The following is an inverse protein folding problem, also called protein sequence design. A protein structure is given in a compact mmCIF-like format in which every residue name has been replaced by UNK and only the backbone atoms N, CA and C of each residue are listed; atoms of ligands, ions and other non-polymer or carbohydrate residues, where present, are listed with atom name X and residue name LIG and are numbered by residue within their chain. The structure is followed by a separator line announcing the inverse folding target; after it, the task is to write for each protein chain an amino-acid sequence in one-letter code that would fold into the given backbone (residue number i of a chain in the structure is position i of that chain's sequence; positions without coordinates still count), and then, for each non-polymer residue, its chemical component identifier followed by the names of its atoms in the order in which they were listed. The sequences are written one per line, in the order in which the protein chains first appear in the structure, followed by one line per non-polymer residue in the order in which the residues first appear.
data_IF_388031695787
#
_entry.id   IF_388031695787
#
_cell.length_a   1.000
_cell.length_b   1.000
_cell.length_c   1.000
_cell.angle_alpha   90.00
_cell.angle_beta   90.00
_cell.angle_gamma   90.00
#
_symmetry.space_group_name_H-M   'P 1'
#
loop_
_entity.id
_entity.type
_entity.pdbx_description
1 polymer ?
#
# COMPACT_ATOMS: atom_id res chain seq x y z
N UNK A 1 19.81 -3.47 56.67
CA UNK A 1 20.27 -4.28 55.65
C UNK A 1 21.72 -4.64 55.61
N UNK A 2 22.07 -3.02 55.92
CA UNK A 2 23.82 -2.75 55.97
C UNK A 2 24.64 -3.31 57.19
N UNK A 3 23.73 -3.60 58.15
CA UNK A 3 24.90 -4.20 59.25
C UNK A 3 25.50 -5.54 59.39
N UNK A 4 25.31 -5.87 58.16
CA UNK A 4 25.59 -7.29 58.20
C UNK A 4 27.02 -7.63 57.27
N UNK A 5 27.17 -6.51 56.68
CA UNK A 5 28.33 -6.55 55.15
C UNK A 5 29.90 -6.64 55.85
N UNK A 6 30.10 -5.80 57.07
CA UNK A 6 31.03 -4.96 57.60
C UNK A 6 31.99 -6.73 58.41
N UNK A 7 31.77 -7.83 58.91
CA UNK A 7 31.99 -8.73 59.31
C UNK A 7 32.66 -8.95 58.68
N UNK A 8 32.90 -9.17 57.87
CA UNK A 8 33.60 -10.58 56.91
C UNK A 8 34.79 -9.21 55.90
N UNK A 9 34.13 -8.40 55.53
CA UNK A 9 35.31 -7.42 55.62
C UNK A 9 36.45 -7.18 56.00
N UNK A 10 36.23 -7.19 57.53
CA UNK A 10 37.20 -6.68 58.58
C UNK A 10 37.95 -7.93 59.05
N UNK A 11 37.46 -9.10 58.89
CA UNK A 11 38.17 -10.40 59.03
C UNK A 11 39.54 -10.45 58.18
N UNK A 12 39.24 -10.33 57.08
CA UNK A 12 40.23 -10.12 55.95
C UNK A 12 41.06 -9.53 55.50
N UNK A 13 40.91 -8.24 56.70
CA UNK A 13 41.88 -7.12 56.83
C UNK A 13 41.75 -6.13 55.35
N UNK A 14 40.42 -6.39 54.48
CA UNK A 14 40.03 -5.67 53.18
C UNK A 14 39.90 -4.37 53.55
N UNK A 15 40.46 -3.50 52.85
CA UNK A 15 39.77 -1.94 53.29
C UNK A 15 38.91 -1.35 51.44
N UNK A 16 37.57 -1.35 51.73
CA UNK A 16 36.88 -0.61 50.68
C UNK A 16 37.05 0.54 50.19
N UNK A 17 37.68 1.11 49.45
CA UNK A 17 37.72 2.28 49.03
C UNK A 17 36.48 2.92 48.81
N UNK A 18 35.53 3.51 49.35
CA UNK A 18 34.04 4.20 48.83
C UNK A 18 34.11 4.96 48.02
N UNK A 19 35.26 5.35 47.45
CA UNK A 19 35.91 6.87 46.21
C UNK A 19 35.66 5.95 45.21
N UNK A 20 35.45 6.09 43.56
CA UNK A 20 35.16 5.68 42.28
C UNK A 20 36.80 6.22 42.28
N UNK A 21 37.85 4.97 41.91
CA UNK A 21 38.91 4.84 40.60
C UNK A 21 39.01 5.94 39.81
N UNK A 22 39.44 6.68 39.41
CA UNK A 22 39.53 7.52 38.36
C UNK A 22 40.05 7.26 37.64
N UNK A 23 40.05 7.00 36.56
CA UNK A 23 41.13 6.39 35.55
C UNK A 23 40.72 7.50 34.42
N UNK A 24 42.44 7.70 33.96
CA UNK A 24 42.30 9.02 32.53
C UNK A 24 41.74 7.76 31.52
N UNK A 25 41.23 8.67 30.50
CA UNK A 25 40.20 7.92 29.17
C UNK A 25 40.33 9.41 28.37
N UNK A 26 40.40 8.63 27.16
CA UNK A 26 40.39 9.31 25.88
C UNK A 26 38.73 8.84 24.90
N UNK A 27 38.32 9.97 24.64
CA UNK A 27 36.98 9.97 24.01
C UNK A 27 37.60 10.32 22.55
N UNK A 28 37.23 9.10 22.04
CA UNK A 28 37.37 9.07 20.33
C UNK A 28 36.12 9.80 19.67
N UNK A 29 36.94 10.96 18.20
CA UNK A 29 36.04 11.12 17.38
C UNK A 29 35.29 10.28 16.66
N UNK A 30 33.98 10.64 16.51
CA UNK A 30 33.40 9.21 15.43
C UNK A 30 33.91 9.85 14.14
N UNK A 31 34.17 8.44 13.52
CA UNK A 31 34.67 9.09 11.99
C UNK A 31 33.61 9.10 10.80
N UNK A 32 33.73 10.01 9.57
CA UNK A 32 33.61 10.49 8.72
C UNK A 32 32.59 9.81 7.72
N UNK A 33 31.33 9.43 7.46
CA UNK A 33 30.86 8.21 6.72
C UNK A 33 30.31 9.18 5.38
N UNK A 34 30.91 8.67 4.19
CA UNK A 34 30.56 9.28 3.17
C UNK A 34 29.89 8.57 2.37
N UNK A 35 28.70 9.44 1.94
CA UNK A 35 27.35 8.73 1.28
C UNK A 35 27.89 9.26 -0.41
N UNK A 36 26.75 8.81 -1.35
CA UNK A 36 27.39 8.71 -2.78
C UNK A 36 26.90 10.44 -2.47
N UNK A 37 27.84 10.58 -3.60
CA UNK A 37 28.39 12.07 -3.84
C UNK A 37 26.93 12.71 -4.59
N UNK A 38 25.98 12.16 -4.99
CA UNK A 38 24.78 12.75 -5.97
C UNK A 38 23.48 12.99 -5.14
N UNK A 39 23.85 13.06 -3.18
CA UNK A 39 22.81 13.28 -2.80
C UNK A 39 22.68 14.58 -2.36
N UNK A 40 21.88 15.69 -1.30
CA UNK A 40 22.00 16.62 -0.91
C UNK A 40 22.66 16.40 0.55
N UNK A 41 22.84 15.34 0.74
CA UNK A 41 23.75 15.03 1.63
C UNK A 41 25.12 14.07 1.38
N UNK A 42 26.06 14.12 1.23
CA UNK A 42 27.50 13.96 0.68
C UNK A 42 28.40 12.95 1.99
N UNK A 43 27.68 13.38 2.67
CA UNK A 43 28.82 13.20 4.21
C UNK A 43 28.09 13.25 5.70
N UNK A 44 27.89 12.57 6.39
CA UNK A 44 27.65 12.62 7.74
C UNK A 44 28.56 12.10 8.93
N UNK A 45 28.68 13.34 9.90
CA UNK A 45 29.80 12.50 11.11
C UNK A 45 28.44 11.87 12.12
N UNK A 46 28.71 10.94 12.53
CA UNK A 46 27.89 10.28 13.38
C UNK A 46 27.63 11.20 15.11
N UNK A 47 26.40 11.03 15.69
CA UNK A 47 26.45 11.74 16.84
C UNK A 47 25.81 10.54 17.76
N UNK A 48 26.63 10.67 19.16
CA UNK A 48 26.64 9.61 19.81
C UNK A 48 26.63 8.11 19.27
N UNK A 49 27.47 7.58 18.02
CA UNK A 49 27.50 6.37 17.64
C UNK A 49 26.62 6.56 16.33
N UNK A 50 25.51 7.30 16.38
CA UNK A 50 24.19 7.06 15.48
C UNK A 50 24.33 8.04 14.01
N UNK A 51 23.89 7.57 12.62
CA UNK A 51 23.58 8.32 12.06
C UNK A 51 22.75 8.17 10.93
N UNK A 52 22.31 9.18 10.13
CA UNK A 52 20.78 8.88 9.67
C UNK A 52 20.63 8.78 8.02
N UNK A 53 19.61 7.55 8.03
CA UNK A 53 19.29 6.96 6.45
C UNK A 53 18.13 7.49 5.76
N UNK A 54 17.67 8.18 6.79
CA UNK A 54 16.28 8.60 5.98
C UNK A 54 16.93 8.94 4.69
N UNK A 55 16.00 9.21 3.70
CA UNK A 55 15.55 9.81 2.18
C UNK A 55 17.06 8.81 1.43
N UNK A 56 17.08 7.31 1.75
CA UNK A 56 18.16 7.19 1.63
C UNK A 56 17.60 5.28 1.00
N UNK A 57 17.75 4.89 -0.08
CA UNK A 57 17.40 3.31 -0.57
C UNK A 57 18.17 2.12 0.11
N UNK A 58 17.91 0.70 0.89
CA UNK A 58 18.38 0.43 0.75
C UNK A 58 18.24 -0.67 -0.25
N UNK A 59 19.23 -1.33 -0.73
CA UNK A 59 18.72 -2.17 -2.00
C UNK A 59 19.61 -3.63 -1.55
N UNK A 60 18.50 -4.73 -1.32
CA UNK A 60 18.75 -6.06 -0.47
C UNK A 60 18.89 -7.13 -1.59
N UNK A 61 19.70 -7.99 -1.39
CA UNK A 61 20.54 -9.00 -2.26
C UNK A 61 19.70 -9.98 -1.73
N UNK A 62 18.52 -10.84 -2.00
CA UNK A 62 18.20 -11.53 -0.62
C UNK A 62 17.58 -13.20 -1.84
N UNK A 63 18.71 -13.88 -1.53
CA UNK A 63 18.84 -15.22 -2.11
C UNK A 63 17.51 -16.08 -1.28
N UNK A 64 16.35 -15.86 -0.70
CA UNK A 64 15.06 -16.57 -0.55
C UNK A 64 14.12 -16.06 -0.03
N UNK A 65 13.15 -16.50 -0.10
CA UNK A 65 11.52 -15.24 0.46
C UNK A 65 11.18 -15.29 2.19
N UNK A 66 12.70 -16.24 3.06
CA UNK A 66 12.04 -16.20 4.09
C UNK A 66 12.39 -15.16 4.91
N UNK A 67 13.10 -13.83 4.57
CA UNK A 67 13.63 -12.89 5.24
C UNK A 67 12.68 -12.16 4.90
N UNK A 68 12.32 -12.15 3.48
CA UNK A 68 11.56 -10.97 2.77
C UNK A 68 10.60 -10.28 4.07
N UNK A 69 9.67 -10.82 4.80
CA UNK A 69 8.34 -10.08 5.22
C UNK A 69 9.44 -9.28 6.50
N UNK A 70 10.09 -10.22 7.51
CA UNK A 70 10.72 -9.61 7.90
C UNK A 70 11.98 -8.50 7.98
N UNK A 71 11.90 -8.36 7.20
CA UNK A 71 13.17 -6.67 6.33
C UNK A 71 12.34 -5.88 5.95
N UNK A 72 11.05 -6.11 5.23
CA UNK A 72 10.10 -5.34 5.36
C UNK A 72 9.56 -4.13 6.46
N UNK A 73 9.27 -5.45 7.58
CA UNK A 73 8.71 -4.60 8.80
C UNK A 73 9.67 -3.64 9.55
N UNK A 74 10.74 -4.24 9.58
CA UNK A 74 11.88 -3.42 10.40
C UNK A 74 11.85 -2.23 9.60
N UNK A 75 12.22 -2.43 8.18
CA UNK A 75 12.28 -1.10 7.28
C UNK A 75 11.70 -0.10 7.59
N UNK A 76 10.16 -0.84 7.50
CA UNK A 76 8.78 0.03 7.33
C UNK A 76 8.74 0.50 8.65
N UNK A 77 8.33 -0.44 9.89
CA UNK A 77 8.10 0.24 11.17
C UNK A 77 8.59 0.30 12.14
N UNK A 78 10.18 0.29 12.06
CA UNK A 78 10.82 0.47 12.99
C UNK A 78 11.86 1.21 12.58
N UNK A 79 12.49 1.29 11.44
CA UNK A 79 13.75 2.15 10.95
C UNK A 79 13.54 3.33 9.91
N UNK A 80 12.24 2.80 9.17
CA UNK A 80 11.64 3.91 8.24
C UNK A 80 12.43 4.07 7.07
N UNK A 81 12.72 3.13 6.72
CA UNK A 81 13.83 3.18 5.62
C UNK A 81 13.56 2.70 4.49
N UNK A 82 12.99 3.00 2.98
CA UNK A 82 12.95 2.35 1.71
C UNK A 82 13.76 1.39 1.44
N UNK A 83 12.80 0.56 0.86
CA UNK A 83 13.54 -1.18 0.77
C UNK A 83 13.33 -1.81 -0.64
N UNK A 84 14.33 -2.03 -1.33
CA UNK A 84 14.29 -2.77 -2.80
C UNK A 84 14.40 -4.12 -3.02
N UNK A 85 14.30 -5.30 -2.83
CA UNK A 85 14.64 -6.65 -2.14
C UNK A 85 15.13 -7.08 -3.92
N UNK A 86 16.04 -7.69 -4.10
CA UNK A 86 16.35 -8.52 -5.34
C UNK A 86 16.64 -9.34 -5.13
N UNK A 87 16.27 -10.94 -6.17
CA UNK A 87 16.88 -12.30 -5.72
C UNK A 87 17.69 -12.30 -6.98
N UNK A 88 18.71 -13.04 -6.35
CA UNK A 88 20.43 -12.87 -7.06
C UNK A 88 19.92 -13.65 -8.70
N UNK A 89 18.36 -14.56 -8.85
CA UNK A 89 18.28 -15.31 -9.73
C UNK A 89 18.20 -14.82 -10.70
N UNK A 90 17.62 -13.73 -10.61
CA UNK A 90 17.63 -12.30 -11.05
C UNK A 90 18.23 -11.42 -11.74
N UNK A 91 19.36 -11.44 -11.21
CA UNK A 91 20.41 -10.18 -11.51
C UNK A 91 21.29 -11.42 -12.43
N UNK A 92 21.40 -12.54 -12.48
CA UNK A 92 22.45 -13.58 -13.14
C UNK A 92 21.56 -13.35 -14.73
N UNK A 93 22.38 -13.24 -15.58
CA UNK A 93 21.76 -12.69 -16.40
C UNK A 93 20.50 -11.74 -16.93
N UNK A 94 20.64 -10.76 -16.17
CA UNK A 94 19.56 -9.76 -15.93
C UNK A 94 19.12 -9.42 -17.53
N UNK A 95 17.83 -9.54 -17.94
CA UNK A 95 17.37 -8.72 -18.81
C UNK A 95 17.21 -7.48 -18.49
N UNK A 96 17.26 -6.54 -19.92
CA UNK A 96 17.20 -4.71 -19.64
C UNK A 96 15.89 -4.59 -19.35
N UNK A 97 14.51 -5.49 -19.65
CA UNK A 97 12.98 -5.21 -19.55
C UNK A 97 13.35 -5.36 -17.69
N UNK A 98 14.24 -6.25 -17.19
CA UNK A 98 13.76 -6.58 -16.04
C UNK A 98 14.35 -5.38 -15.32
N UNK A 99 15.94 -5.16 -15.23
CA UNK A 99 16.23 -3.70 -14.87
C UNK A 99 15.67 -2.99 -14.44
N UNK A 100 15.05 -2.69 -16.33
CA UNK A 100 13.64 -1.48 -16.32
C UNK A 100 12.74 -1.28 -15.05
N UNK A 101 12.31 -2.11 -14.92
CA UNK A 101 10.94 -2.77 -14.04
C UNK A 101 11.43 -2.52 -12.67
N UNK A 102 12.43 -3.40 -12.50
CA UNK A 102 12.81 -2.56 -11.07
C UNK A 102 13.52 -1.16 -10.94
N UNK A 103 13.61 -0.46 -11.96
CA UNK A 103 14.35 1.13 -12.18
C UNK A 103 12.73 1.56 -11.91
N UNK A 104 12.08 1.38 -12.27
CA UNK A 104 10.07 2.03 -12.06
C UNK A 104 10.43 1.79 -10.80
N UNK A 105 10.25 0.23 -9.88
CA UNK A 105 9.46 0.27 -8.83
C UNK A 105 10.89 1.32 -7.56
N UNK A 106 11.93 1.23 -7.86
CA UNK A 106 13.01 2.31 -7.17
C UNK A 106 12.21 3.63 -7.25
N UNK A 107 12.46 4.17 -8.82
CA UNK A 107 11.52 5.43 -8.59
C UNK A 107 10.21 5.83 -7.58
N UNK A 108 9.12 4.75 -8.28
CA UNK A 108 7.99 5.47 -7.44
C UNK A 108 8.20 5.12 -5.81
N UNK A 109 9.12 4.68 -5.39
CA UNK A 109 9.65 4.56 -3.53
C UNK A 109 10.32 5.79 -3.23
N UNK A 110 11.17 6.22 -3.78
CA UNK A 110 12.26 7.56 -3.70
C UNK A 110 11.97 8.91 -4.19
N UNK A 111 11.29 8.55 -6.21
CA UNK A 111 11.27 9.26 -6.29
C UNK A 111 9.77 10.13 -6.85
N UNK A 112 8.70 10.87 -6.30
CA UNK A 112 7.63 11.12 -6.37
C UNK A 112 6.72 11.36 -7.67
N UNK A 113 7.36 11.07 -8.75
CA UNK A 113 6.84 12.21 -10.33
C UNK A 113 7.47 11.89 -11.50
N UNK A 114 8.02 10.43 -11.99
CA UNK A 114 7.57 9.75 -13.21
C UNK A 114 7.00 9.48 -14.50
N UNK A 115 5.96 8.77 -13.75
CA UNK A 115 4.40 7.69 -14.65
C UNK A 115 4.02 9.49 -14.24
N UNK A 116 3.68 10.09 -13.16
CA UNK A 116 2.30 10.87 -13.48
C UNK A 116 2.63 12.45 -14.54
N UNK A 117 3.98 12.23 -15.08
CA UNK A 117 4.02 13.37 -16.07
C UNK A 117 3.28 13.26 -17.20
N UNK A 118 3.23 11.85 -17.70
CA UNK A 118 2.65 11.59 -18.77
C UNK A 118 0.90 11.49 -18.23
N UNK A 119 0.44 11.81 -17.50
CA UNK A 119 -0.52 11.24 -17.75
C UNK A 119 -1.33 12.76 -16.88
N UNK A 120 -2.21 13.36 -17.51
CA UNK A 120 -3.31 14.44 -17.02
C UNK A 120 -4.37 13.98 -16.59
N UNK A 121 -4.40 13.68 -15.55
CA UNK A 121 -5.50 13.27 -14.31
C UNK A 121 -4.83 13.61 -12.72
N UNK A 122 -6.41 14.52 -12.27
CA UNK A 122 -6.29 14.93 -11.09
C UNK A 122 -5.20 13.76 -9.64
N UNK A 123 -4.81 14.10 -9.06
CA UNK A 123 -4.19 13.10 -8.06
C UNK A 123 -4.74 12.14 -7.42
N UNK A 124 -4.63 11.21 -7.32
CA UNK A 124 -4.87 9.45 -6.76
C UNK A 124 -4.82 9.15 -5.49
N UNK A 125 -5.49 8.82 -4.41
CA UNK A 125 -5.27 8.22 -2.85
C UNK A 125 -5.87 7.24 -2.80
N UNK A 126 -5.30 5.85 -2.61
CA UNK A 126 -5.58 4.78 -2.80
C UNK A 126 -4.97 3.87 -1.38
N UNK A 127 -6.01 3.25 -0.51
CA UNK A 127 -5.58 2.46 0.18
C UNK A 127 -6.37 1.62 0.39
N UNK A 128 -5.20 0.25 1.00
CA UNK A 128 -6.36 -1.41 1.37
C UNK A 128 -6.46 -1.72 2.47
N UNK A 129 -7.46 -2.01 3.12
CA UNK A 129 -7.89 -2.28 4.69
C UNK A 129 -7.73 -4.33 4.50
N UNK A 130 -7.01 -4.68 5.86
CA UNK A 130 -6.83 -5.99 6.13
C UNK A 130 -7.24 -6.01 7.78
N UNK A 131 -8.65 -6.32 8.04
CA UNK A 131 -8.89 -6.68 9.50
C UNK A 131 -8.22 -4.97 9.83
N UNK A 132 -8.68 -5.01 11.68
CA UNK A 132 -8.78 -4.00 12.41
C UNK A 132 -7.10 -2.97 12.34
N UNK A 133 -6.36 -2.95 10.79
CA UNK A 133 -4.80 -2.32 10.94
C UNK A 133 -4.71 -2.14 9.77
N UNK A 134 -4.53 -0.17 10.36
CA UNK A 134 -4.98 0.80 9.01
C UNK A 134 -3.27 0.79 8.49
N UNK A 135 -3.41 0.68 6.81
CA UNK A 135 -2.15 1.03 6.01
C UNK A 135 -2.38 2.10 5.66
N UNK A 136 -1.77 3.68 5.86
CA UNK A 136 -2.11 4.85 4.96
C UNK A 136 -0.78 4.23 4.32
N UNK A 137 -1.34 5.51 3.06
CA UNK A 137 -0.55 5.41 1.83
C UNK A 137 -1.15 6.65 1.07
N UNK A 138 0.14 7.23 0.26
CA UNK A 138 0.19 8.04 -0.33
C UNK A 138 -0.71 8.68 -1.75
N UNK A 139 -0.52 9.58 -1.45
CA UNK A 139 -0.94 10.72 -2.85
C UNK A 139 -0.23 10.75 -4.01
N UNK A 140 -0.22 10.26 -5.50
CA UNK A 140 0.73 11.08 -6.23
C UNK A 140 0.57 12.43 -6.78
N UNK A 141 1.54 13.14 -5.86
CA UNK A 141 1.17 14.56 -6.47
C UNK A 141 1.56 14.81 -8.22
N UNK A 142 0.64 14.94 -9.06
CA UNK A 142 1.08 15.45 -10.13
C UNK A 142 0.23 16.84 -10.37
N UNK A 143 1.42 17.98 -9.72
CA UNK A 143 1.18 19.28 -10.36
C UNK A 143 1.68 19.45 -11.62
N UNK A 144 0.58 19.92 -12.63
CA UNK A 144 0.32 20.24 -13.92
C UNK A 144 -0.91 20.95 -14.00
N UNK A 145 -1.01 21.66 -13.89
CA UNK A 145 -2.21 22.71 -14.94
C UNK A 145 -1.88 22.67 -16.14
N UNK A 146 -1.96 22.44 -17.45
CA UNK A 146 -2.30 22.96 -18.70
C UNK A 146 -2.78 22.31 -20.02
N UNK A 147 -3.71 22.49 -20.16
CA UNK A 147 -3.75 21.80 -21.72
C UNK A 147 -4.77 20.32 -22.20
N UNK A 148 -5.39 20.25 -21.03
CA UNK A 148 -6.95 19.39 -21.56
C UNK A 148 -7.89 19.42 -20.65
N UNK A 149 -8.56 20.38 -20.64
CA UNK A 149 -10.07 20.81 -20.36
C UNK A 149 -10.55 19.19 -20.92
N UNK A 150 -11.63 18.68 -20.02
CA UNK A 150 -12.84 18.16 -20.45
C UNK A 150 -13.43 17.53 -19.14
N UNK A 151 -13.16 16.43 -18.46
CA UNK A 151 -13.53 15.46 -17.62
C UNK A 151 -13.71 15.46 -16.91
N UNK A 152 -12.56 16.14 -15.73
CA UNK A 152 -12.51 15.65 -13.93
C UNK A 152 -11.73 16.93 -13.06
N UNK A 153 -11.86 18.41 -13.32
CA UNK A 153 -10.79 18.83 -12.38
C UNK A 153 -10.86 18.47 -11.06
N UNK A 154 -10.26 18.06 -9.99
CA UNK A 154 -10.27 17.52 -8.46
C UNK A 154 -11.48 16.70 -8.41
N UNK A 155 -10.83 15.20 -8.91
CA UNK A 155 -11.09 14.23 -8.45
C UNK A 155 -10.52 12.79 -7.47
N UNK A 156 -10.77 12.76 -6.15
CA UNK A 156 -10.53 11.31 -5.58
C UNK A 156 -11.20 10.01 -6.19
N UNK A 157 -9.76 9.27 -6.11
CA UNK A 157 -10.63 8.19 -6.43
C UNK A 157 -9.85 6.80 -4.90
N UNK A 158 -11.48 6.57 -4.30
CA UNK A 158 -11.50 5.74 -3.18
C UNK A 158 -11.11 3.91 -3.48
N UNK A 159 -10.46 3.61 -2.67
CA UNK A 159 -10.64 1.59 -2.88
C UNK A 159 -10.70 0.83 -1.71
N UNK A 160 -11.76 0.04 -1.87
CA UNK A 160 -11.56 -1.27 -0.56
C UNK A 160 -11.67 -2.22 -1.00
N UNK A 161 -10.96 -3.70 -0.65
CA UNK A 161 -11.44 -4.83 -0.57
C UNK A 161 -11.85 -5.43 0.61
N UNK A 162 -12.66 -6.26 0.30
CA UNK A 162 -13.00 -6.81 1.48
C UNK A 162 -12.56 -8.28 1.69
N UNK A 163 -11.64 -8.42 2.27
CA UNK A 163 -10.96 -9.97 2.64
C UNK A 163 -11.44 -9.93 4.45
N UNK A 164 -12.87 -10.95 4.13
CA UNK A 164 -13.09 -11.83 5.81
C UNK A 164 -14.59 -10.98 5.67
N UNK A 165 -15.72 -11.43 5.35
CA UNK A 165 -17.24 -11.67 5.43
C UNK A 165 -17.73 -11.39 7.19
N UNK A 166 -16.92 -12.31 7.60
CA UNK A 166 -17.00 -12.48 9.70
C UNK A 166 -16.41 -11.35 10.40
N UNK A 167 -17.10 -10.66 10.91
CA UNK A 167 -15.76 -10.18 12.17
C UNK A 167 -16.75 -8.33 11.77
N UNK A 168 -17.03 -7.83 13.31
CA UNK A 168 -17.85 -6.87 13.45
C UNK A 168 -16.68 -5.78 13.95
N UNK A 169 -16.41 -4.84 13.00
CA UNK A 169 -15.76 -3.39 12.69
C UNK A 169 -15.65 -3.16 11.96
N UNK A 170 -17.16 -2.19 11.83
CA UNK A 170 -17.27 -1.61 10.87
C UNK A 170 -16.89 -0.10 10.60
N UNK A 171 -15.87 0.42 12.10
CA UNK A 171 -15.90 2.09 11.99
C UNK A 171 -14.73 2.35 11.38
N UNK A 172 -13.92 1.88 10.85
CA UNK A 172 -12.59 2.12 10.16
C UNK A 172 -12.89 2.78 8.63
N UNK A 173 -14.22 3.09 7.96
CA UNK A 173 -14.09 3.58 6.64
C UNK A 173 -14.37 4.89 6.92
N UNK A 174 -14.98 5.46 7.70
CA UNK A 174 -15.85 6.84 7.90
C UNK A 174 -14.83 7.59 8.26
N UNK A 175 -13.26 7.37 9.37
CA UNK A 175 -12.04 7.87 9.52
C UNK A 175 -11.21 7.84 8.97
N UNK A 176 -10.84 6.71 8.03
CA UNK A 176 -10.65 6.48 6.75
C UNK A 176 -10.65 7.45 5.43
N UNK A 177 -11.82 7.79 5.00
CA UNK A 177 -12.45 8.79 3.94
C UNK A 177 -11.88 10.42 4.48
N UNK A 178 -12.12 10.46 5.96
CA UNK A 178 -11.51 11.94 6.71
C UNK A 178 -10.05 11.87 6.15
N UNK A 179 -8.92 11.27 6.42
CA UNK A 179 -7.49 11.14 6.34
C UNK A 179 -7.67 11.62 4.66
N UNK A 180 -7.96 10.50 4.22
CA UNK A 180 -8.12 10.49 2.49
C UNK A 180 -8.63 11.97 2.12
N UNK A 181 -9.75 12.51 1.79
CA UNK A 181 -10.25 13.90 1.72
C UNK A 181 -8.83 14.59 2.84
N UNK A 182 -8.24 14.83 3.93
CA UNK A 182 -7.52 15.45 4.21
C UNK A 182 -6.06 15.53 3.61
N UNK A 183 -5.40 14.63 3.28
CA UNK A 183 -4.50 14.04 2.62
C UNK A 183 -4.35 14.92 1.21
N UNK A 184 -5.79 14.67 0.22
CA UNK A 184 -5.67 15.37 -0.54
C UNK A 184 -6.07 17.10 -0.88
N UNK A 185 -6.48 17.61 0.35
CA UNK A 185 -6.51 18.84 0.34
C UNK A 185 -5.18 19.34 0.57
N UNK A 186 -4.32 18.56 1.74
CA UNK A 186 -3.03 19.48 1.98
C UNK A 186 -1.53 18.91 0.46
N UNK A 187 -2.29 18.34 -0.11
CA UNK A 187 -1.43 17.92 -1.09
C UNK A 187 -1.67 19.17 -2.10
N UNK A 188 -3.17 19.02 -2.96
CA UNK A 188 -3.18 20.05 -3.79
C UNK A 188 -3.80 21.19 -4.14
N UNK A 189 -4.36 22.15 -2.55
CA UNK A 189 -5.20 22.94 -2.14
C UNK A 189 -6.27 23.51 -2.41
N UNK A 190 -7.02 22.24 -2.61
CA UNK A 190 -8.14 22.27 -3.19
C UNK A 190 -9.27 21.29 -2.63
N UNK A 191 -10.27 21.11 -2.22
CA UNK A 191 -11.38 19.73 -1.89
C UNK A 191 -11.57 19.24 -3.34
N UNK A 192 -11.59 17.62 -3.04
CA UNK A 192 -12.52 17.19 -4.47
C UNK A 192 -13.90 17.69 -4.76
N UNK A 193 -13.94 17.82 -6.11
CA UNK A 193 -15.48 18.52 -6.42
C UNK A 193 -16.28 16.72 -6.68
N UNK A 194 -15.38 15.86 -7.14
CA UNK A 194 -16.09 14.30 -7.24
C UNK A 194 -15.48 13.75 -6.83
N UNK A 195 -15.93 12.49 -6.73
CA UNK A 195 -15.27 11.22 -5.95
C UNK A 195 -15.76 10.38 -6.50
N UNK A 196 -14.32 9.22 -7.24
CA UNK A 196 -14.83 7.73 -7.77
C UNK A 196 -14.49 6.76 -6.56
N UNK A 197 -15.30 5.91 -6.90
CA UNK A 197 -14.87 4.42 -6.13
C UNK A 197 -15.07 3.05 -5.77
N UNK A 198 -14.08 2.19 -6.35
CA UNK A 198 -13.89 0.69 -7.17
C UNK A 198 -13.19 0.27 -6.03
N UNK A 199 -14.26 -0.53 -5.78
CA UNK A 199 -14.65 -1.59 -4.23
C UNK A 199 -14.47 -3.19 -5.24
N UNK A 200 -13.30 -3.58 -4.73
CA UNK A 200 -12.99 -5.33 -5.39
C UNK A 200 -13.58 -6.19 -3.90
N UNK A 201 -13.79 -7.64 -4.71
CA UNK A 201 -13.75 -8.69 -3.30
C UNK A 201 -15.44 -8.39 -3.31
N UNK A 202 -16.67 -7.86 -3.78
CA UNK A 202 -18.25 -8.10 -3.65
C UNK A 202 -18.35 -9.02 -4.10
N UNK A 203 -19.30 -9.81 -3.28
CA UNK A 203 -20.26 -10.88 -4.40
C UNK A 203 -21.73 -10.01 -4.51
N UNK A 204 -21.89 -10.32 -5.52
CA UNK A 204 -23.68 -9.62 -6.06
C UNK A 204 -24.62 -9.69 -5.30
N UNK A 205 -24.87 -10.67 -3.77
CA UNK A 205 -25.87 -10.75 -2.89
C UNK A 205 -25.59 -9.69 -1.66
N UNK A 206 -24.29 -9.02 -1.80
CA UNK A 206 -23.98 -8.21 -0.75
C UNK A 206 -23.67 -6.40 -1.20
N UNK A 207 -24.10 -6.51 -2.93
CA UNK A 207 -24.14 -4.85 -3.43
C UNK A 207 -24.72 -3.90 -2.91
N UNK A 208 -25.77 -4.23 -2.01
CA UNK A 208 -27.00 -3.21 -1.46
C UNK A 208 -26.05 -3.08 0.09
N UNK A 209 -26.00 -3.70 0.59
CA UNK A 209 -25.45 -3.53 2.01
C UNK A 209 -23.89 -3.18 2.26
N UNK A 210 -23.09 -3.22 1.74
CA UNK A 210 -21.91 -2.35 0.75
C UNK A 210 -22.32 -1.03 0.55
N UNK A 211 -23.19 -0.87 -0.64
CA UNK A 211 -23.27 0.46 -0.93
C UNK A 211 -23.52 1.48 0.24
N UNK A 212 -24.76 0.83 0.71
CA UNK A 212 -25.16 1.38 1.85
C UNK A 212 -24.43 1.92 2.98
N UNK A 213 -23.45 1.02 2.79
CA UNK A 213 -22.38 1.40 4.56
C UNK A 213 -21.60 2.48 3.96
N UNK A 214 -20.79 1.99 3.29
CA UNK A 214 -19.95 2.26 2.37
C UNK A 214 -19.96 3.94 2.07
N UNK A 215 -21.22 4.26 1.37
CA UNK A 215 -21.81 5.76 0.97
C UNK A 215 -22.22 6.41 2.14
N UNK A 216 -22.80 5.94 2.89
CA UNK A 216 -23.09 6.47 4.36
C UNK A 216 -21.51 7.42 5.11
N UNK A 217 -20.70 6.20 5.62
CA UNK A 217 -19.48 6.57 5.73
C UNK A 217 -18.67 7.62 5.08
N UNK A 218 -18.50 7.43 3.59
CA UNK A 218 -18.07 8.45 2.55
C UNK A 218 -18.73 9.70 3.23
N UNK A 219 -20.20 10.17 3.19
CA UNK A 219 -21.07 10.93 3.16
C UNK A 219 -20.48 11.74 4.61
N UNK A 220 -20.95 10.86 5.41
CA UNK A 220 -20.15 11.15 7.21
C UNK A 220 -18.74 12.00 6.73
N UNK A 221 -18.01 11.15 6.35
CA UNK A 221 -16.58 11.91 6.36
C UNK A 221 -16.72 12.88 5.48
N UNK A 222 -17.21 13.20 4.59
CA UNK A 222 -17.51 14.75 3.93
C UNK A 222 -17.61 15.70 4.72
N UNK A 223 -19.04 15.65 5.27
CA UNK A 223 -19.62 16.46 6.56
C UNK A 223 -18.51 16.78 7.60
N UNK A 224 -17.92 15.78 8.15
CA UNK A 224 -16.76 16.26 9.00
C UNK A 224 -15.81 17.08 9.12
N UNK A 225 -15.56 17.02 7.38
CA UNK A 225 -14.55 18.43 6.87
C UNK A 225 -15.15 19.48 6.96
N UNK A 226 -16.53 19.56 6.75
CA UNK A 226 -17.48 20.74 6.06
C UNK A 226 -18.60 20.39 6.13
N UNK A 227 -19.80 20.92 7.09
CA UNK A 227 -21.30 20.56 7.36
C UNK A 227 -22.01 20.78 5.46
N UNK A 228 -21.74 21.64 4.89
CA UNK A 228 -21.90 21.93 3.47
C UNK A 228 -21.40 21.13 2.26
N UNK A 229 -20.61 20.57 2.79
CA UNK A 229 -19.50 19.80 1.60
C UNK A 229 -19.66 18.16 1.32
N UNK A 230 -20.95 18.65 -0.02
CA UNK A 230 -21.22 17.62 -0.79
C UNK A 230 -20.74 17.28 -2.08
N UNK A 231 -19.49 16.43 -2.17
CA UNK A 231 -18.29 15.85 -3.34
C UNK A 231 -19.62 15.08 -4.26
N UNK A 232 -20.06 14.87 -5.84
CA UNK A 232 -20.61 14.11 -6.57
C UNK A 232 -20.06 12.90 -6.08
N UNK A 233 -20.59 11.50 -6.03
CA UNK A 233 -20.37 10.05 -5.84
C UNK A 233 -20.24 8.89 -7.07
N UNK A 234 -19.38 8.63 -7.15
CA UNK A 234 -19.65 7.28 -8.56
C UNK A 234 -19.04 6.28 -7.74
N UNK A 235 -19.65 5.36 -7.43
CA UNK A 235 -19.42 3.92 -6.61
C UNK A 235 -19.48 2.47 -8.05
N UNK A 236 -18.30 2.38 -7.94
CA UNK A 236 -18.12 1.06 -8.97
C UNK A 236 -18.03 -0.37 -8.24
N UNK A 237 -18.46 -1.29 -8.00
CA UNK A 237 -17.62 -2.55 -7.72
C UNK A 237 -16.99 -3.51 -9.13
N UNK A 238 -16.04 -4.13 -8.28
CA UNK A 238 -15.03 -4.36 -9.49
C UNK A 238 -14.93 -5.88 -9.08
N UNK A 239 -15.27 -6.65 -10.49
CA UNK A 239 -15.03 -8.68 -10.05
C UNK A 239 -14.10 -8.90 -10.71
N UNK A 240 -12.85 -9.31 -10.31
CA UNK A 240 -11.95 -10.24 -10.93
C UNK A 240 -12.04 -11.55 -11.12
N UNK A 241 -12.92 -12.14 -9.93
CA UNK A 241 -13.11 -13.37 -10.21
C UNK A 241 -14.82 -13.73 -10.75
N UNK A 242 -14.54 -13.62 -11.78
CA UNK A 242 -16.00 -14.64 -12.36
C UNK A 242 -15.54 -15.59 -13.48
N UNK A 243 -16.56 -16.30 -14.03
CA UNK A 243 -16.38 -17.59 -15.13
C UNK A 243 -16.48 -16.68 -16.33
N UNK A 244 -16.98 -15.65 -16.91
CA UNK A 244 -17.19 -15.25 -18.70
C UNK A 244 -15.85 -15.05 -18.61
N UNK A 245 -15.33 -15.56 -20.25
CA UNK A 245 -14.02 -15.12 -20.88
C UNK A 245 -14.78 -14.59 -22.71
N UNK A 246 -13.70 -13.51 -22.65
CA UNK A 246 -14.02 -13.56 -24.55
C UNK A 246 -13.04 -13.70 -25.29
N UNK A 247 -13.75 -13.83 -26.44
CA UNK A 247 -12.58 -14.23 -27.48
C UNK A 247 -12.88 -13.37 -28.47
N UNK A 248 -12.04 -12.86 -29.13
CA UNK A 248 -12.27 -12.71 -30.72
C UNK A 248 -12.70 -13.04 -31.51
N UNK A 249 -13.97 -12.90 -32.40
CA UNK A 249 -14.63 -13.52 -33.37
C UNK A 249 -13.05 -13.82 -34.54
N UNK A 250 -12.20 -13.07 -35.01
CA UNK A 250 -10.30 -13.22 -35.62
C UNK A 250 -10.06 -13.21 -34.77
N UNK A 251 -9.23 -14.56 -34.50
CA UNK A 251 -7.60 -14.91 -33.35
C UNK A 251 -6.85 -13.74 -33.89
N UNK A 252 -6.83 -13.03 -35.08
CA UNK A 252 -5.85 -12.14 -34.96
C UNK A 252 -5.79 -11.03 -34.49
N UNK A 253 -6.95 -10.83 -33.78
CA UNK A 253 -7.43 -9.32 -33.28
C UNK A 253 -6.98 -9.68 -31.71
N UNK A 254 -6.72 -8.59 -30.95
CA UNK A 254 -6.09 -8.71 -29.42
C UNK A 254 -7.17 -7.97 -28.69
N UNK A 255 -7.75 -9.02 -27.46
CA UNK A 255 -8.77 -8.54 -26.53
C UNK A 255 -8.76 -7.11 -26.12
N UNK A 256 -7.35 -6.71 -26.29
CA UNK A 256 -7.08 -5.05 -24.98
C UNK A 256 -8.31 -4.28 -25.30
N UNK A 257 -8.69 -3.72 -24.72
CA UNK A 257 -9.40 -2.60 -24.79
C UNK A 257 -10.98 -3.17 -25.30
N UNK A 258 -10.89 -4.29 -25.68
CA UNK A 258 -12.78 -4.53 -25.39
C UNK A 258 -13.50 -4.39 -24.70
N UNK A 259 -14.78 -3.92 -24.53
CA UNK A 259 -15.32 -3.32 -23.92
C UNK A 259 -17.11 -4.22 -24.30
N UNK A 260 -17.40 -4.83 -23.60
CA UNK A 260 -19.03 -5.25 -23.47
C UNK A 260 -19.89 -4.90 -22.23
N UNK A 261 -20.71 -4.13 -23.22
CA UNK A 261 -21.79 -3.52 -21.96
C UNK A 261 -23.53 -3.76 -22.18
N UNK A 262 -23.40 -4.46 -23.43
CA UNK A 262 -24.68 -5.43 -23.81
C UNK A 262 -24.74 -6.78 -23.81
N UNK A 263 -26.12 -7.21 -23.78
CA UNK A 263 -26.57 -8.83 -23.44
C UNK A 263 -26.15 -9.64 -22.90
N UNK A 264 -24.86 -10.20 -22.06
CA UNK A 264 -24.48 -10.76 -21.02
C UNK A 264 -24.05 -9.53 -20.16
N UNK A 265 -24.60 -8.41 -19.69
CA UNK A 265 -24.90 -7.65 -19.19
C UNK A 265 -26.05 -7.49 -18.32
N UNK A 266 -25.93 -6.91 -17.22
CA UNK A 266 -27.67 -6.52 -16.45
C UNK A 266 -28.26 -5.90 -17.18
N UNK A 267 -29.38 -6.97 -17.17
CA UNK A 267 -30.78 -6.51 -17.58
C UNK A 267 -31.16 -4.79 -17.28
N UNK A 268 -31.02 -4.32 -16.57
CA UNK A 268 -31.28 -3.35 -15.90
C UNK A 268 -30.71 -2.31 -15.27
N UNK A 269 -29.46 -2.81 -15.17
CA UNK A 269 -28.58 -2.04 -14.07
C UNK A 269 -27.17 -1.48 -15.07
N UNK A 270 -26.38 -0.85 -14.84
CA UNK A 270 -24.85 -0.17 -15.42
C UNK A 270 -24.13 -0.92 -14.69
N UNK A 271 -23.82 -1.57 -15.78
CA UNK A 271 -22.26 -2.91 -15.80
C UNK A 271 -21.57 -2.84 -16.97
N UNK A 272 -20.48 -3.69 -16.70
CA UNK A 272 -19.85 -3.55 -18.25
C UNK A 272 -18.34 -4.67 -18.03
N UNK A 273 -18.17 -5.77 -19.05
CA UNK A 273 -16.78 -6.44 -18.90
C UNK A 273 -15.97 -5.39 -19.88
N UNK A 274 -14.77 -5.05 -19.17
CA UNK A 274 -13.40 -4.14 -19.89
C UNK A 274 -12.01 -5.48 -19.65
N UNK A 275 -11.77 -5.59 -21.35
CA UNK A 275 -10.45 -6.56 -21.00
C UNK A 275 -9.16 -5.43 -21.33
N UNK A 276 -8.60 -4.88 -20.36
CA UNK A 276 -7.81 -3.78 -20.16
C UNK A 276 -6.65 -4.40 -20.73
N UNK A 277 -6.45 -5.13 -20.97
CA UNK A 277 -4.76 -5.78 -21.11
C UNK A 277 -4.60 -6.74 -21.52
N UNK A 278 -3.35 -6.91 -22.48
CA UNK A 278 -2.78 -8.25 -23.24
C UNK A 278 -2.44 -9.10 -22.42
N UNK A 279 -2.75 -10.68 -22.54
CA UNK A 279 -2.64 -11.45 -21.69
C UNK A 279 -1.12 -11.83 -22.82
N UNK A 280 -0.36 -12.33 -21.67
CA UNK A 280 1.20 -12.90 -22.13
C UNK A 280 0.92 -14.10 -22.41
N UNK A 281 -0.07 -14.84 -21.89
CA UNK A 281 0.06 -16.91 -21.88
C UNK A 281 -1.28 -16.64 -21.39
N UNK A 282 -2.35 -17.41 -22.47
CA UNK A 282 -3.86 -18.08 -21.71
C UNK A 282 -4.35 -16.99 -22.61
N UNK A 283 -5.76 -17.25 -22.13
CA UNK A 283 -7.47 -16.02 -22.35
C UNK A 283 -7.35 -15.21 -21.66
N UNK A 284 -7.02 -14.07 -21.77
CA UNK A 284 -7.62 -12.68 -21.25
C UNK A 284 -8.69 -12.92 -20.48
N UNK A 285 -8.60 -12.67 -18.82
CA UNK A 285 -9.92 -12.36 -18.54
C UNK A 285 -10.53 -10.82 -18.44
N UNK A 286 -11.51 -10.24 -19.10
CA UNK A 286 -12.17 -9.20 -18.96
C UNK A 286 -11.94 -9.02 -17.06
N UNK A 287 -12.30 -8.05 -17.04
CA UNK A 287 -12.82 -7.20 -15.44
C UNK A 287 -14.16 -6.81 -15.41
N UNK A 288 -15.43 -7.42 -14.90
CA UNK A 288 -16.32 -7.27 -14.85
C UNK A 288 -16.63 -5.66 -13.44
N UNK A 289 -17.03 -4.42 -14.01
CA UNK A 289 -17.52 -3.04 -13.98
C UNK A 289 -18.81 -3.29 -13.24
N UNK A 290 -19.56 -3.10 -12.29
CA UNK A 290 -20.84 -2.80 -11.45
C UNK A 290 -21.25 -1.13 -11.46
N UNK A 291 -21.93 0.01 -11.71
CA UNK A 291 -21.77 0.75 -11.24
C UNK A 291 -23.23 0.83 -10.27
N UNK A 292 -22.74 0.80 -9.25
CA UNK A 292 -24.08 0.55 -8.01
C UNK A 292 -24.94 2.40 -7.53
N UNK A 293 -23.79 3.34 -7.61
CA UNK A 293 -24.56 4.52 -7.53
C UNK A 293 -23.68 5.62 -8.55
N UNK A 294 -24.20 6.68 -8.84
CA UNK A 294 -23.18 7.80 -9.63
C UNK A 294 -24.09 9.08 -10.02
N UNK A 295 -23.81 9.70 -9.27
CA UNK A 295 -24.29 11.35 -9.12
C UNK A 295 -23.37 12.50 -9.85
N UNK A 296 -22.25 11.25 -10.68
CA UNK A 296 -21.45 12.46 -11.90
C UNK A 296 -22.46 12.18 -13.19
N UNK A 297 -23.25 11.11 -13.27
CA UNK A 297 -23.80 11.18 -14.39
C UNK A 297 -23.16 10.68 -15.83
N UNK A 298 -22.56 10.02 -15.36
CA UNK A 298 -21.34 9.77 -16.74
C UNK A 298 -22.29 9.03 -17.32
N UNK A 299 -21.85 8.66 -18.91
CA UNK A 299 -22.59 8.04 -20.14
C UNK A 299 -21.75 6.65 -19.50
N UNK A 300 -22.28 5.98 -20.49
CA UNK A 300 -21.25 4.97 -20.78
C UNK A 300 -19.90 4.75 -21.21
N UNK A 301 -20.20 5.35 -22.47
CA UNK A 301 -18.46 5.40 -22.93
C UNK A 301 -17.48 6.02 -22.30
N UNK A 302 -18.06 7.39 -21.52
CA UNK A 302 -17.09 8.39 -20.70
C UNK A 302 -16.72 7.76 -19.28
N UNK A 303 -17.35 6.58 -18.51
CA UNK A 303 -16.87 5.77 -17.25
C UNK A 303 -15.85 4.58 -18.34
N UNK A 304 -16.57 3.90 -18.88
CA UNK A 304 -15.92 2.70 -19.77
C UNK A 304 -13.82 3.68 -20.05
N UNK A 305 -14.30 4.43 -20.95
CA UNK A 305 -12.66 5.46 -21.37
C UNK A 305 -12.39 5.72 -20.58
N UNK A 306 -12.71 6.31 -19.40
CA UNK A 306 -12.21 6.58 -18.00
C UNK A 306 -11.32 5.19 -17.06
N UNK A 307 -11.79 4.31 -17.10
CA UNK A 307 -11.41 3.06 -16.14
C UNK A 307 -10.23 2.69 -17.38
N UNK A 308 -10.66 2.41 -18.66
CA UNK A 308 -9.56 2.52 -19.16
C UNK A 308 -8.37 2.97 -19.67
N UNK A 309 -8.43 4.08 -19.51
CA UNK A 309 -7.45 5.15 -18.90
C UNK A 309 -6.32 5.08 -17.99
N UNK A 310 -7.32 4.39 -16.68
CA UNK A 310 -6.80 4.24 -16.09
C UNK A 310 -5.91 3.17 -15.58
N UNK A 311 -6.19 2.10 -16.62
CA UNK A 311 -5.57 1.24 -16.21
C UNK A 311 -3.96 1.25 -16.91
N UNK A 312 -3.78 2.55 -17.60
CA UNK A 312 -2.29 2.81 -17.85
C UNK A 312 -1.38 3.40 -17.35
N UNK A 313 -2.07 3.70 -15.84
CA UNK A 313 -1.09 4.75 -14.92
C UNK A 313 -0.55 3.94 -13.87
N UNK A 314 -0.61 2.18 -14.05
CA UNK A 314 0.46 1.20 -13.27
C UNK A 314 1.68 1.65 -13.36
N UNK A 315 2.32 1.91 -11.87
CA UNK A 315 3.75 2.61 -12.21
C UNK A 315 4.68 1.24 -12.54
N UNK A 316 4.32 0.55 -12.07
CA UNK A 316 5.52 -1.00 -11.87
C UNK A 316 5.64 -1.71 -13.24
N UNK A 317 5.38 -1.47 -14.57
CA UNK A 317 5.06 -1.48 -15.84
C UNK A 317 4.82 -0.55 -16.86
N UNK A 318 5.79 -0.76 -18.14
CA UNK A 318 5.03 0.47 -19.07
C UNK A 318 3.57 -0.83 -19.71
N UNK A 319 3.03 -1.12 -19.10
CA UNK A 319 1.74 -1.61 -19.87
C UNK A 319 0.81 -1.18 -19.15
N UNK A 320 -0.68 -1.84 -19.53
CA UNK A 320 -1.86 -1.74 -19.63
C UNK A 320 -2.11 -2.47 -18.52
N UNK A 321 -2.39 -2.63 -17.18
CA UNK A 321 -2.76 -3.84 -16.56
C UNK A 321 -4.36 -4.38 -16.35
N UNK A 322 -4.61 -5.40 -16.03
CA UNK A 322 -5.50 -6.06 -16.15
C UNK A 322 -7.18 -5.13 -15.26
N UNK A 323 -6.85 -4.62 -14.23
CA UNK A 323 -7.81 -3.66 -12.94
C UNK A 323 -7.32 -2.62 -12.76
N UNK A 324 -8.23 -1.26 -13.11
CA UNK A 324 -7.39 0.12 -12.36
C UNK A 324 -6.65 -0.28 -11.16
N UNK A 325 -5.73 0.88 -11.45
CA UNK A 325 -4.24 1.01 -10.61
C UNK A 325 -4.84 1.43 -9.25
N UNK A 326 -5.30 1.86 -8.83
CA UNK A 326 -6.30 1.99 -7.54
C UNK A 326 -6.42 0.80 -6.81
N UNK A 327 -7.18 -0.29 -7.31
CA UNK A 327 -7.39 -1.48 -6.97
C UNK A 327 -6.38 -2.50 -7.47
N UNK A 328 -5.09 -2.57 -7.87
CA UNK A 328 -4.23 -2.83 -7.56
C UNK A 328 -3.06 -2.57 -6.79
N UNK A 329 -2.83 -1.51 -6.36
CA UNK A 329 -2.05 -0.62 -5.40
C UNK A 329 -2.51 -0.87 -3.89
N UNK A 330 -3.89 -1.41 -3.87
CA UNK A 330 -4.80 -1.49 -2.63
C UNK A 330 -4.62 -3.12 -2.46
N UNK A 331 -4.34 -3.68 -3.55
CA UNK A 331 -3.79 -5.41 -3.57
C UNK A 331 -2.22 -5.51 -2.50
N UNK A 332 -1.58 -4.36 -3.57
CA UNK A 332 0.01 -4.89 -2.88
C UNK A 332 -0.06 -4.33 -1.68
N UNK A 333 -0.40 -3.30 -0.83
CA UNK A 333 -0.88 -2.55 0.04
C UNK A 333 -1.21 -3.89 1.43
N UNK A 334 -2.16 -4.75 1.33
CA UNK A 334 -2.47 -5.69 1.87
C UNK A 334 -1.70 -6.70 1.79
N UNK A 335 -1.38 -7.32 0.69
CA UNK A 335 -0.37 -7.92 0.67
C UNK A 335 1.04 -7.50 1.59
N UNK A 336 1.05 -6.49 1.43
CA UNK A 336 2.74 -6.05 2.45
C UNK A 336 1.95 -6.11 4.12
N UNK A 337 0.23 -5.68 4.18
CA UNK A 337 0.34 -5.98 5.57
C UNK A 337 0.51 -7.34 6.43
N UNK A 338 0.37 -8.23 5.17
CA UNK A 338 0.56 -9.81 5.53
C UNK A 338 1.37 -10.20 6.12
N UNK A 339 2.40 -9.59 5.40
CA UNK A 339 3.84 -9.87 5.66
C UNK A 339 4.55 -9.46 6.77
N UNK A 340 3.74 -8.21 7.56
CA UNK A 340 3.99 -7.77 8.61
C UNK A 340 3.97 -8.87 9.97
N UNK A 341 2.86 -9.51 9.72
CA UNK A 341 2.02 -10.33 11.02
C UNK A 341 2.88 -11.83 10.90
N UNK A 342 3.38 -11.45 9.59
CA UNK A 342 3.95 -13.04 9.45
C UNK A 342 5.58 -13.02 10.63
N UNK A 343 6.00 -11.89 10.11
CA UNK A 343 7.50 -11.24 11.43
C UNK A 343 7.11 -11.69 12.50
N UNK A 344 5.95 -11.32 12.74
CA UNK A 344 5.79 -11.61 14.13
C UNK A 344 5.47 -12.91 14.74
N UNK A 345 4.83 -13.49 14.07
CA UNK A 345 4.96 -15.08 14.48
C UNK A 345 6.29 -15.61 14.89
N UNK A 346 6.80 -15.29 13.74
CA UNK A 346 7.99 -16.37 13.60
C UNK A 346 9.22 -15.70 15.09
N UNK A 347 8.73 -14.28 15.73
CA UNK A 347 9.35 -13.72 16.68
C UNK A 347 8.65 -14.33 17.99
N UNK A 348 8.02 -15.09 18.10
CA UNK A 348 7.38 -15.70 19.61
C UNK A 348 7.55 -17.16 19.36
N UNK A 349 8.12 -17.95 18.20
CA UNK A 349 8.51 -19.06 18.17
C UNK A 349 9.92 -19.27 18.98
N UNK A 350 10.88 -18.92 19.68
CA UNK A 350 11.02 -19.23 20.39
C UNK A 350 11.12 -20.81 21.29
N UNK A 351 11.75 -22.07 21.61
CA UNK A 351 11.41 -22.60 21.96
C UNK A 351 10.18 -23.03 22.75
N UNK A 352 9.55 -24.37 22.02
CA UNK A 352 9.61 -26.07 22.62
C UNK A 352 9.36 -26.88 21.16
N UNK A 353 10.08 -28.38 20.95
CA UNK A 353 9.66 -28.91 20.08
C UNK A 353 8.83 -30.11 20.88
N UNK A 354 8.22 -30.63 19.86
CA UNK A 354 7.63 -32.02 19.59
C UNK A 354 6.32 -31.97 19.13
N UNK A 355 5.94 -32.80 18.05
CA UNK A 355 4.72 -33.91 18.41
C UNK A 355 3.53 -33.42 17.38
N UNK A 356 3.49 -33.92 15.72
CA UNK A 356 2.41 -34.62 15.44
C UNK A 356 0.97 -34.29 15.17
N UNK A 357 0.17 -34.07 13.92
CA UNK A 357 -1.44 -34.02 13.86
C UNK A 357 -2.20 -34.71 14.46
N UNK A 358 -3.07 -34.47 15.26
CA UNK A 358 -4.26 -35.36 15.40
C UNK A 358 -5.60 -34.23 15.47
N UNK A 359 -6.30 -34.08 14.03
CA UNK A 359 -7.38 -33.27 14.01
C UNK A 359 -8.43 -32.67 15.00
N UNK A 360 -8.67 -31.52 15.76
CA UNK A 360 -9.77 -31.25 16.02
C UNK A 360 -10.17 -29.58 15.91
N UNK A 361 -11.58 -29.02 15.37
CA UNK A 361 -11.60 -27.80 14.70
C UNK A 361 -12.53 -26.95 16.10
N UNK A 362 -11.43 -26.71 16.65
CA UNK A 362 -11.74 -25.46 17.38
C UNK A 362 -11.63 -24.48 16.62
N UNK A 363 -13.55 -23.67 17.38
CA UNK A 363 -13.56 -22.06 17.11
C UNK A 363 -12.32 -21.08 17.96
N UNK A 364 -11.18 -20.69 17.07
CA UNK A 364 -10.50 -19.97 17.28
C UNK A 364 -10.71 -18.42 17.18
N UNK A 365 -11.70 -17.34 18.32
CA UNK A 365 -11.75 -16.10 18.17
C UNK A 365 -10.28 -15.83 18.18
N UNK A 366 -9.75 -15.31 16.83
CA UNK A 366 -8.84 -14.32 16.46
C UNK A 366 -8.52 -13.67 16.39
N UNK A 367 -7.85 -12.83 17.40
CA UNK A 367 -7.67 -11.43 18.28
C UNK A 367 -7.25 -11.28 17.35
N UNK A 368 -7.71 -10.39 16.83
CA UNK A 368 -6.64 -9.46 15.16
C UNK A 368 -5.68 -8.31 16.35
N UNK A 369 -4.45 -9.07 15.78
CA UNK A 369 -3.26 -7.87 16.45
C UNK A 369 -2.99 -7.18 15.59
N UNK A 370 -3.22 -5.57 16.23
CA UNK A 370 -2.74 -4.46 15.38
C UNK A 370 -1.93 -5.02 14.46
N UNK A 371 -1.37 -4.20 13.40
CA UNK A 371 -0.44 -3.76 12.41
C UNK A 371 0.29 -3.24 13.05
N UNK A 372 1.70 -3.29 13.16
CA UNK A 372 2.42 -2.44 13.35
C UNK A 372 2.81 -1.03 12.75
N UNK A 373 3.00 0.00 13.16
CA UNK A 373 2.74 1.50 12.88
C UNK A 373 3.77 1.74 11.94
N UNK A 374 3.32 2.10 10.98
CA UNK A 374 4.69 2.51 9.82
C UNK A 374 5.07 3.76 9.98
N UNK A 375 6.30 4.30 9.71
CA UNK A 375 7.07 5.11 10.08
C UNK A 375 6.25 6.39 9.02
N UNK A 376 5.94 7.76 9.61
CA UNK A 376 5.38 8.93 9.34
C UNK A 376 6.53 8.95 7.40
N UNK A 377 7.93 9.17 7.98
CA UNK A 377 8.26 9.51 6.49
C UNK A 377 8.06 8.34 5.09
N UNK A 378 7.68 7.06 5.89
CA UNK A 378 7.57 5.73 4.94
C UNK A 378 6.20 5.76 4.17
N UNK A 379 5.37 6.39 5.33
CA UNK A 379 3.27 6.50 5.08
C UNK A 379 3.41 7.63 3.56
N UNK A 380 4.16 8.12 3.63
CA UNK A 380 4.14 9.27 2.61
C UNK A 380 4.73 8.88 1.09
N UNK A 381 5.19 7.52 1.37
CA UNK A 381 5.52 6.84 -0.04
C UNK A 381 4.93 6.03 -0.61
N UNK A 382 5.09 5.21 -1.91
CA UNK A 382 5.04 3.88 -2.58
C UNK A 382 5.93 2.62 -1.66
N UNK A 383 5.53 2.67 -0.79
CA UNK A 383 6.85 1.51 0.04
C UNK A 383 6.19 -0.10 -0.41
N UNK A 384 4.91 0.17 -0.56
CA UNK A 384 4.64 -1.61 -1.01
C UNK A 384 4.40 -1.63 -2.56
N UNK A 385 5.53 -0.77 -3.46
CA UNK A 385 5.51 -0.98 -5.05
C UNK A 385 6.84 -2.02 -4.57
#
# INVERSE_FOLDING_TARGET
MVAHANYIVNGFRMNINHQLTSIEARVLLPPELKYHGTGQQSVVVPRMGQWNMNDKLLIVILPDFSSYGKIKRVCETELGIMSQCIQPTKLLGASQRYLENVALKINVKVCTNIVAKAFKYPGWLVRKVMGEADMVESALNGSFLNSTQAYLPSTIIFVADVTHPDGPSFKSVHSRSIEQLFDFYVSTGHKPRAIMFYMDGVGDGLFSQVLLHELDAIRKACKSLNETYLPRITFLVVQKRHHTRLFPADPHNHNNGTVVDTRICHPSEFDFYLCSHAAVRGTSRPIHYHVLFDENNFSAVNLQMLTYSLCYTYVRCTRSVSIVPPVYYAHLAAFRARHYNEGIKVSNSGSTSAEAAGGVTQDRNVEVQPLPLIKDNVKKLMFYC
#
